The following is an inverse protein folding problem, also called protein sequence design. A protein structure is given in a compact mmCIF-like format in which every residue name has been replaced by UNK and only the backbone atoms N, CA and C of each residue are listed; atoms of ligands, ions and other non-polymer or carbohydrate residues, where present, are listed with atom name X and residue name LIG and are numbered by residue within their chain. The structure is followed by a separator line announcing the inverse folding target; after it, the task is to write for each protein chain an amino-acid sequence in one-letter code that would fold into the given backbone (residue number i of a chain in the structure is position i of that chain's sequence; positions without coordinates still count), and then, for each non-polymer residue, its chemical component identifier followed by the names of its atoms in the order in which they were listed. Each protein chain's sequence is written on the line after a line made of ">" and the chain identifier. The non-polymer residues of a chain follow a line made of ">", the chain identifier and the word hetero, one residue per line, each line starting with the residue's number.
data_IF_098161848442
#
_entry.id   IF_098161848442
#
_cell.length_a   1.000
_cell.length_b   1.000
_cell.length_c   1.000
_cell.angle_alpha   90.00
_cell.angle_beta   90.00
_cell.angle_gamma   90.00
#
_symmetry.space_group_name_H-M   'P 1'
#
loop_
_entity.id
_entity.type
_entity.pdbx_description
1 polymer ?
#
# COMPACT_ATOMS: atom_id res chain seq x y z
N UNK A 1 -20.69 8.41 -19.08
CA UNK A 1 -20.17 7.19 -18.77
C UNK A 1 -19.32 5.89 -19.25
N UNK A 2 -17.66 6.11 -19.06
CA UNK A 2 -16.82 5.25 -20.17
C UNK A 2 -17.06 4.05 -19.21
N UNK A 3 -17.07 3.37 -20.47
CA UNK A 3 -17.74 2.17 -20.98
C UNK A 3 -16.45 1.11 -20.82
N UNK A 4 -15.95 0.47 -19.17
CA UNK A 4 -14.79 -0.23 -18.84
C UNK A 4 -15.58 -1.60 -19.29
N UNK A 5 -15.08 -2.46 -19.62
CA UNK A 5 -15.42 -3.90 -20.55
C UNK A 5 -15.41 -4.90 -19.15
N UNK A 6 -16.31 -4.91 -18.68
CA UNK A 6 -16.60 -5.85 -17.38
C UNK A 6 -15.60 -7.15 -17.64
N UNK A 7 -15.57 -7.81 -18.92
CA UNK A 7 -14.88 -8.95 -19.10
C UNK A 7 -13.68 -9.24 -18.24
N UNK A 8 -13.67 -9.55 -16.83
CA UNK A 8 -12.47 -10.59 -16.78
C UNK A 8 -11.81 -11.43 -17.06
N UNK A 9 -10.23 -11.70 -17.33
CA UNK A 9 -10.00 -12.61 -17.70
C UNK A 9 -10.23 -13.71 -16.68
N UNK A 10 -10.52 -13.58 -15.22
CA UNK A 10 -10.43 -14.71 -14.61
C UNK A 10 -11.78 -15.25 -14.00
N UNK A 11 -12.73 -14.73 -14.72
CA UNK A 11 -13.96 -14.96 -14.29
C UNK A 11 -14.83 -14.72 -13.35
N UNK A 12 -13.97 -13.74 -12.16
CA UNK A 12 -14.09 -12.84 -11.10
C UNK A 12 -14.90 -12.01 -11.03
N UNK A 13 -15.92 -11.25 -10.59
CA UNK A 13 -16.80 -9.91 -10.65
C UNK A 13 -15.65 -9.49 -9.99
N UNK A 14 -15.11 -8.28 -10.77
CA UNK A 14 -14.44 -7.16 -11.08
C UNK A 14 -14.70 -6.25 -9.80
N UNK A 15 -15.79 -5.90 -8.89
CA UNK A 15 -16.29 -5.02 -8.04
C UNK A 15 -15.72 -5.85 -7.27
N UNK A 16 -16.08 -7.06 -6.66
CA UNK A 16 -15.33 -8.00 -5.57
C UNK A 16 -13.96 -8.09 -5.37
N UNK A 17 -13.73 -8.40 -6.34
CA UNK A 17 -11.50 -8.18 -6.84
C UNK A 17 -11.12 -6.68 -6.09
N UNK A 18 -11.70 -5.84 -6.69
CA UNK A 18 -11.32 -4.37 -6.13
C UNK A 18 -11.36 -4.16 -4.94
N UNK A 19 -12.56 -4.38 -3.94
CA UNK A 19 -13.07 -3.96 -3.04
C UNK A 19 -11.99 -5.00 -1.78
N UNK A 20 -12.34 -6.32 -2.34
CA UNK A 20 -10.91 -7.37 -1.61
C UNK A 20 -9.41 -6.57 -1.69
N UNK A 21 -8.96 -5.60 -2.61
CA UNK A 21 -7.91 -5.41 -2.75
C UNK A 21 -7.32 -4.32 -2.07
N UNK A 22 -8.65 -3.80 -1.59
CA UNK A 22 -8.35 -2.58 -0.50
C UNK A 22 -8.79 -2.99 0.83
N UNK A 23 -9.44 -3.58 1.17
CA UNK A 23 -10.05 -3.75 2.41
C UNK A 23 -8.39 -4.92 2.75
N UNK A 24 -8.14 -6.12 1.86
CA UNK A 24 -6.62 -6.12 2.36
C UNK A 24 -5.94 -5.53 2.50
N UNK A 25 -5.46 -4.74 1.20
CA UNK A 25 -4.37 -3.91 1.99
C UNK A 25 -4.79 -2.53 2.65
N UNK A 26 -5.94 -2.32 3.67
CA UNK A 26 -6.29 -1.91 4.40
C UNK A 26 -5.91 -2.27 6.12
N UNK A 27 -6.34 -3.67 6.37
CA UNK A 27 -5.99 -4.91 7.09
C UNK A 27 -4.88 -4.54 7.20
N UNK A 28 -4.02 -4.89 6.72
CA UNK A 28 -2.61 -4.99 6.08
C UNK A 28 -1.79 -3.56 6.90
N UNK A 29 -2.06 -2.76 6.26
CA UNK A 29 -1.75 -1.33 6.52
C UNK A 29 -2.26 -0.95 8.23
N UNK A 30 -3.37 -1.42 8.63
CA UNK A 30 -3.78 -1.32 10.11
C UNK A 30 -3.09 -2.07 11.16
N UNK A 31 -2.55 -3.42 10.67
CA UNK A 31 -2.02 -4.44 11.38
C UNK A 31 -0.69 -3.91 11.39
N UNK A 32 0.01 -3.14 11.15
CA UNK A 32 1.58 -2.37 11.22
C UNK A 32 1.86 -2.40 12.56
N UNK A 33 1.04 -2.40 13.38
CA UNK A 33 1.34 -1.95 15.18
C UNK A 33 1.91 -3.36 16.01
N UNK A 34 1.70 -4.79 14.91
CA UNK A 34 2.47 -5.60 15.97
C UNK A 34 3.57 -6.85 15.29
N UNK A 35 3.26 -7.17 14.11
CA UNK A 35 3.94 -8.60 13.59
C UNK A 35 4.03 -8.47 12.18
N UNK A 36 5.17 -8.93 11.70
CA UNK A 36 5.51 -9.48 10.03
C UNK A 36 5.28 -8.74 9.09
N UNK A 37 6.38 -8.21 8.36
CA UNK A 37 6.76 -8.06 6.72
C UNK A 37 6.05 -9.10 6.13
N UNK A 38 5.90 -10.48 6.59
CA UNK A 38 5.28 -11.25 5.74
C UNK A 38 3.79 -11.00 5.04
N UNK A 39 3.18 -10.23 6.14
CA UNK A 39 1.77 -9.71 5.50
C UNK A 39 1.88 -9.09 4.51
N UNK A 40 2.82 -7.46 4.24
CA UNK A 40 3.04 -7.21 3.28
C UNK A 40 3.48 -7.81 2.13
N UNK A 41 4.36 -8.32 2.23
CA UNK A 41 5.10 -9.51 1.17
C UNK A 41 3.72 -9.83 0.63
N UNK A 42 2.78 -10.78 1.56
CA UNK A 42 1.61 -11.05 0.96
C UNK A 42 0.67 -10.45 -0.39
N UNK A 43 0.72 -9.42 0.13
CA UNK A 43 -0.50 -8.11 -0.70
C UNK A 43 0.29 -7.75 -1.87
N UNK A 44 1.44 -7.65 -1.75
CA UNK A 44 2.72 -7.17 -2.82
C UNK A 44 2.38 -8.29 -3.96
N UNK A 45 2.85 -9.61 -3.33
CA UNK A 45 2.74 -10.62 -4.32
C UNK A 45 1.41 -11.33 -4.90
N UNK A 46 0.42 -10.59 -4.28
CA UNK A 46 -1.21 -10.75 -4.37
C UNK A 46 -1.42 -10.11 -5.59
N UNK A 47 -1.63 -8.73 -5.34
CA UNK A 47 -1.64 -7.51 -6.35
C UNK A 47 -0.72 -7.66 -7.79
N UNK A 48 0.52 -8.19 -7.35
CA UNK A 48 1.15 -8.20 -8.35
C UNK A 48 0.91 -9.52 -9.14
N UNK A 49 0.49 -10.28 -8.92
CA UNK A 49 0.10 -11.80 -9.89
C UNK A 49 -1.71 -11.19 -10.13
N UNK A 50 -2.13 -10.63 -9.26
CA UNK A 50 -3.42 -10.40 -10.31
C UNK A 50 -3.53 -8.83 -11.50
N UNK A 51 -2.03 -8.03 -11.09
CA UNK A 51 -1.56 -7.37 -12.32
C UNK A 51 -1.37 -8.26 -13.56
N UNK A 52 -0.35 -9.29 -13.67
CA UNK A 52 -0.13 -10.08 -14.49
C UNK A 52 -1.11 -10.78 -15.26
N UNK A 53 -2.48 -11.48 -14.22
CA UNK A 53 -3.32 -12.22 -14.77
C UNK A 53 -4.36 -11.69 -15.30
N UNK A 54 -4.67 -10.30 -15.01
CA UNK A 54 -5.62 -9.80 -15.66
C UNK A 54 -5.23 -8.51 -16.37
N UNK A 55 -5.56 -9.11 -17.86
CA UNK A 55 -5.15 -8.52 -18.67
C UNK A 55 -6.41 -7.45 -19.34
N UNK A 56 -7.65 -7.83 -19.17
CA UNK A 56 -8.47 -6.93 -19.94
C UNK A 56 -9.57 -6.02 -19.35
N UNK A 57 -9.36 -5.92 -17.88
CA UNK A 57 -10.27 -5.17 -17.12
C UNK A 57 -9.33 -4.04 -16.54
N UNK A 58 -9.21 -2.75 -17.65
CA UNK A 58 -8.40 -1.26 -17.27
C UNK A 58 -9.08 -1.24 -15.62
N UNK A 59 -10.23 -1.18 -15.50
CA UNK A 59 -10.30 -0.63 -13.65
C UNK A 59 -9.85 -1.73 -12.78
N UNK A 60 -9.53 -3.03 -12.76
CA UNK A 60 -9.40 -3.94 -11.66
C UNK A 60 -7.75 -3.63 -12.01
N UNK A 61 -7.39 -3.60 -13.07
CA UNK A 61 -5.39 -3.15 -13.13
C UNK A 61 -5.23 -1.98 -13.08
N UNK A 62 -6.05 -0.98 -12.67
CA UNK A 62 -5.64 0.79 -12.21
C UNK A 62 -5.45 0.21 -10.53
N UNK A 63 -6.93 -0.12 -10.15
CA UNK A 63 -7.04 -0.09 -8.44
C UNK A 63 -5.47 -0.97 -8.18
N UNK A 64 -4.94 -2.49 -8.75
CA UNK A 64 -4.15 -3.25 -8.74
C UNK A 64 -3.23 -2.40 -8.31
N UNK A 65 -2.52 -1.64 -9.43
CA UNK A 65 -1.45 -0.98 -9.70
C UNK A 65 -0.69 0.15 -8.61
N UNK A 66 -2.21 1.18 -8.57
CA UNK A 66 -2.02 1.90 -7.44
C UNK A 66 -1.54 1.19 -5.96
N UNK A 67 -3.11 -0.21 -5.69
CA UNK A 67 -2.64 -0.70 -4.22
C UNK A 67 -1.16 -1.15 -3.86
N UNK A 68 -0.60 -2.00 -5.66
CA UNK A 68 0.72 -2.62 -5.42
C UNK A 68 1.74 -0.78 -4.58
N UNK A 69 1.80 -0.01 -5.23
CA UNK A 69 2.68 1.14 -6.15
C UNK A 69 2.59 1.73 -4.03
N UNK A 70 1.37 1.93 -3.76
CA UNK A 70 0.80 2.47 -2.36
C UNK A 70 1.48 1.46 -1.24
N UNK A 71 1.81 0.06 -1.58
CA UNK A 71 2.31 -1.13 -0.26
C UNK A 71 3.68 -0.86 -0.79
N UNK A 72 4.45 -0.89 -1.76
CA UNK A 72 5.67 -0.15 -1.80
C UNK A 72 6.34 0.71 -1.50
N UNK A 73 5.85 2.19 -1.65
CA UNK A 73 5.73 3.73 -0.86
C UNK A 73 5.87 3.29 0.58
N UNK A 74 5.02 2.15 0.98
CA UNK A 74 4.93 2.19 2.53
C UNK A 74 6.13 1.04 3.36
N UNK A 75 6.41 0.29 2.62
CA UNK A 75 7.35 0.09 2.36
C UNK A 75 9.03 0.55 2.87
N UNK A 76 9.31 1.13 1.54
CA UNK A 76 10.22 1.94 1.66
C UNK A 76 10.39 3.37 2.76
N UNK A 77 9.17 3.59 2.54
CA UNK A 77 9.32 5.04 4.03
C UNK A 77 9.49 4.04 5.35
N UNK A 78 9.02 2.95 5.74
CA UNK A 78 9.33 2.18 7.32
C UNK A 78 10.50 1.72 7.02
N UNK A 79 11.35 1.01 5.98
CA UNK A 79 12.81 0.98 6.17
C UNK A 79 13.38 2.59 6.58
N UNK A 80 13.13 3.36 5.39
CA UNK A 80 13.79 4.67 5.47
C UNK A 80 13.92 5.09 7.01
N UNK A 81 12.74 5.18 7.43
CA UNK A 81 12.54 5.79 9.21
C UNK A 81 12.80 4.79 10.30
N UNK A 82 12.93 3.40 9.83
CA UNK A 82 13.43 2.81 10.90
C UNK A 82 14.98 2.62 11.06
N UNK A 83 15.17 2.94 9.77
CA UNK A 83 17.11 2.99 9.56
C UNK A 83 17.62 3.93 10.00
N UNK A 84 17.24 5.27 10.31
CA UNK A 84 17.68 6.97 10.66
C UNK A 84 17.49 6.55 12.00
N UNK A 85 16.32 6.29 12.35
CA UNK A 85 15.95 5.83 13.81
C UNK A 85 17.11 5.12 14.77
N UNK A 86 17.27 4.23 14.00
CA UNK A 86 18.65 3.12 14.34
C UNK A 86 19.79 3.25 14.78
N UNK A 87 19.70 4.12 13.51
CA UNK A 87 21.27 5.14 13.90
C UNK A 87 21.93 5.72 14.83
N UNK A 88 20.32 7.05 15.54
CA UNK A 88 20.02 7.68 16.11
C UNK A 88 20.10 7.28 17.43
N UNK A 89 19.42 6.17 17.54
CA UNK A 89 19.60 5.42 18.79
C UNK A 89 20.95 4.88 19.30
N UNK A 90 21.28 4.54 18.43
CA UNK A 90 22.46 3.84 18.31
C UNK A 90 24.09 5.25 18.47
N UNK A 91 23.36 6.11 18.33
CA UNK A 91 24.51 7.13 19.00
C UNK A 91 24.19 7.76 20.39
N UNK A 92 23.09 7.68 20.71
CA UNK A 92 22.24 8.39 22.03
C UNK A 92 22.38 7.03 23.29
N UNK A 93 22.21 5.48 23.17
CA UNK A 93 21.81 4.53 23.89
C UNK A 93 22.72 5.01 25.23
N UNK A 94 23.58 5.30 24.98
CA UNK A 94 24.24 5.49 26.89
C UNK A 94 23.83 6.28 27.54
N UNK A 95 23.05 7.14 27.15
CA UNK A 95 22.53 8.07 27.79
C UNK A 95 20.95 7.49 28.42
N UNK A 96 20.50 7.21 29.22
CA UNK A 96 18.96 6.33 29.20
C UNK A 96 18.17 7.16 29.27
N UNK A 97 18.22 8.79 29.51
CA UNK A 97 16.98 9.60 29.34
C UNK A 97 16.58 10.10 27.67
N UNK A 98 17.60 9.77 26.90
CA UNK A 98 17.42 10.33 25.63
C UNK A 98 17.28 8.76 25.08
N UNK A 99 17.23 7.53 25.47
CA UNK A 99 16.68 6.49 24.56
C UNK A 99 15.71 6.41 24.66
N UNK A 100 14.78 6.68 25.82
CA UNK A 100 13.72 7.33 26.08
C UNK A 100 12.71 7.77 25.20
N UNK A 101 13.56 9.00 25.32
CA UNK A 101 12.87 10.16 24.44
C UNK A 101 13.02 9.96 23.18
N UNK A 102 14.15 9.06 22.48
CA UNK A 102 13.98 8.70 21.09
C UNK A 102 13.26 7.67 20.16
N UNK A 103 13.46 6.85 21.48
CA UNK A 103 12.01 5.53 21.59
C UNK A 103 10.81 6.45 21.40
N UNK A 104 10.42 7.00 21.94
CA UNK A 104 9.10 7.58 22.23
C UNK A 104 8.83 8.39 20.77
N UNK A 105 9.77 9.50 20.41
CA UNK A 105 9.83 10.19 18.97
C UNK A 105 9.86 9.09 17.91
N UNK A 106 10.42 7.80 17.77
CA UNK A 106 10.01 6.96 16.78
C UNK A 106 8.52 6.55 16.59
N UNK A 107 7.86 6.12 17.65
CA UNK A 107 6.64 5.65 18.17
C UNK A 107 5.93 6.64 17.43
N UNK A 108 5.96 7.58 17.90
CA UNK A 108 4.88 9.08 17.60
C UNK A 108 4.95 9.36 15.68
N UNK A 109 6.57 9.07 15.06
CA UNK A 109 7.09 9.63 13.87
C UNK A 109 5.73 8.31 13.20
N UNK A 110 6.40 6.55 13.67
CA UNK A 110 5.45 6.09 13.21
C UNK A 110 3.92 5.65 12.99
N UNK A 111 3.69 6.32 13.95
CA UNK A 111 2.17 6.40 14.10
C UNK A 111 1.07 7.25 13.33
N UNK A 112 2.15 8.20 12.96
CA UNK A 112 1.82 9.35 11.95
C UNK A 112 1.86 8.75 11.04
N UNK A 113 2.80 8.20 10.23
CA UNK A 113 3.27 8.04 8.90
C UNK A 113 2.34 6.68 8.63
N UNK A 114 1.37 5.62 9.67
CA UNK A 114 0.76 4.51 9.88
C UNK A 114 -0.45 5.76 9.30
N UNK A 115 -0.95 6.45 9.95
CA UNK A 115 -2.38 7.13 10.10
C UNK A 115 -2.66 7.94 8.34
N UNK A 116 -1.60 8.15 8.14
CA UNK A 116 -1.64 8.70 7.07
C UNK A 116 -1.79 7.87 5.98
N UNK A 117 -0.73 6.27 5.79
CA UNK A 117 -1.36 5.35 4.80
C UNK A 117 -2.48 4.86 5.11
N UNK A 118 -3.42 5.40 6.15
CA UNK A 118 -4.99 4.13 6.88
C UNK A 118 -5.85 5.10 6.19
N UNK A 119 -5.49 6.53 5.98
CA UNK A 119 -6.33 7.62 4.99
C UNK A 119 -6.19 7.50 3.61
N UNK A 120 -5.01 6.81 3.08
CA UNK A 120 -4.86 6.55 1.73
C UNK A 120 -5.97 5.22 1.24
N UNK A 121 -5.13 4.49 1.70
CA UNK A 121 -6.24 3.02 1.97
C UNK A 121 -7.67 3.37 1.90
N UNK A 122 -8.31 4.25 2.76
CA UNK A 122 -9.58 4.91 2.99
C UNK A 122 -10.15 5.31 1.44
N UNK A 123 -9.24 6.13 1.29
CA UNK A 123 -9.29 6.75 -0.07
C UNK A 123 -9.85 5.90 -1.44
N UNK A 124 -8.95 4.85 -1.11
CA UNK A 124 -8.81 3.54 -2.37
C UNK A 124 -10.01 2.52 -2.38
N UNK A 125 -10.67 2.65 -0.97
CA UNK A 125 -11.67 1.58 -0.79
C UNK A 125 -13.20 2.61 -0.97
N UNK A 126 -13.37 3.76 -0.50
CA UNK A 126 -14.17 4.30 -1.24
C UNK A 126 -14.29 4.54 -2.35
N UNK A 127 -13.58 4.48 -3.54
CA UNK A 127 -13.66 4.88 -4.62
C UNK A 127 -13.59 3.34 -4.79
N UNK A 128 -13.35 2.24 -4.46
CA UNK A 128 -13.93 1.04 -5.03
C UNK A 128 -14.81 0.84 -5.17
N UNK A 129 -15.67 1.17 -3.73
CA UNK A 129 -17.22 1.40 -3.81
C UNK A 129 -18.25 1.84 -4.82
N UNK A 130 -17.33 3.30 -5.48
CA UNK A 130 -18.16 3.71 -6.77
C UNK A 130 -17.96 3.51 -7.85
N UNK A 131 -16.72 2.39 -7.96
CA UNK A 131 -16.14 1.86 -9.08
C UNK A 131 -15.48 2.61 -10.30
N UNK A 132 -15.00 3.96 -9.45
CA UNK A 132 -14.22 4.92 -9.96
C UNK A 132 -12.71 4.53 -10.15
N UNK A 133 -11.87 4.98 -10.94
CA UNK A 133 -10.59 4.74 -10.88
C UNK A 133 -9.88 5.48 -9.68
N UNK A 134 -8.93 5.18 -9.33
CA UNK A 134 -8.18 5.72 -8.03
C UNK A 134 -7.25 6.33 -8.56
N UNK A 135 -6.74 7.52 -8.32
CA UNK A 135 -5.88 8.35 -8.44
C UNK A 135 -5.49 8.84 -7.48
N UNK A 136 -4.57 7.99 -6.60
CA UNK A 136 -3.94 8.38 -5.34
C UNK A 136 -3.03 9.83 -5.49
N UNK A 137 -2.87 10.79 -5.10
CA UNK A 137 -1.86 11.99 -5.41
C UNK A 137 -0.63 11.30 -4.98
N UNK A 138 0.43 12.10 -5.81
CA UNK A 138 1.85 11.55 -5.91
C UNK A 138 2.22 10.01 -6.30
N UNK A 139 1.26 9.13 -5.94
CA UNK A 139 1.41 7.47 -6.06
C UNK A 139 0.94 7.09 -7.44
N UNK A 140 0.13 7.80 -8.42
CA UNK A 140 -0.77 7.65 -9.66
C UNK A 140 0.85 7.50 -10.98
N UNK A 141 1.61 8.45 -10.74
CA UNK A 141 2.40 8.30 -11.30
C UNK A 141 3.61 6.78 -11.72
N UNK A 142 3.49 6.34 -10.13
CA UNK A 142 4.26 4.86 -10.33
C UNK A 142 3.31 3.82 -10.50
N UNK A 143 2.18 4.24 -9.76
CA UNK A 143 1.18 3.13 -10.47
C UNK A 143 0.64 3.02 -11.94
N UNK A 144 1.03 3.71 -12.87
CA UNK A 144 1.26 4.33 -14.16
C UNK A 144 2.32 3.51 -14.75
N UNK A 145 3.72 3.37 -14.27
CA UNK A 145 4.70 3.04 -14.47
C UNK A 145 4.46 1.67 -14.35
N UNK A 146 4.47 1.14 -13.25
CA UNK A 146 4.12 -0.37 -13.32
C UNK A 146 3.56 -1.04 -13.64
N UNK A 147 2.44 -0.49 -14.24
CA UNK A 147 1.23 -0.77 -15.41
C UNK A 147 1.95 -1.49 -16.93
N UNK A 148 2.72 -0.23 -17.26
CA UNK A 148 3.15 -0.37 -18.72
C UNK A 148 4.24 -1.07 -18.44
N UNK A 149 4.74 -1.16 -16.91
CA UNK A 149 6.26 -2.35 -17.52
C UNK A 149 5.47 -3.62 -17.15
N UNK A 150 4.80 -4.04 -16.62
CA UNK A 150 4.10 -5.33 -16.70
C UNK A 150 3.21 -5.74 -17.70
N UNK A 151 2.20 -4.88 -18.21
CA UNK A 151 1.68 -4.86 -19.88
C UNK A 151 1.99 -5.03 -20.94
N UNK A 152 3.30 -5.34 -21.06
CA UNK A 152 4.18 -5.90 -22.18
C UNK A 152 4.04 -7.59 -21.98
#
# INVERSE_FOLDING_TARGET
>A
MNNYKSESSLDLDPKLTICLIWIVSLITSAGISKSNGLSTVIIIVSTLLLLIYEKKNTLVRNHAAQCLALNLATILVSILVNSIFRILVALVFWIPVLNVVSTSMLIIAMTIVSVFFVLINLLGLVKSFKFEPVSLPYISKYAEIIEQAIGR
#
